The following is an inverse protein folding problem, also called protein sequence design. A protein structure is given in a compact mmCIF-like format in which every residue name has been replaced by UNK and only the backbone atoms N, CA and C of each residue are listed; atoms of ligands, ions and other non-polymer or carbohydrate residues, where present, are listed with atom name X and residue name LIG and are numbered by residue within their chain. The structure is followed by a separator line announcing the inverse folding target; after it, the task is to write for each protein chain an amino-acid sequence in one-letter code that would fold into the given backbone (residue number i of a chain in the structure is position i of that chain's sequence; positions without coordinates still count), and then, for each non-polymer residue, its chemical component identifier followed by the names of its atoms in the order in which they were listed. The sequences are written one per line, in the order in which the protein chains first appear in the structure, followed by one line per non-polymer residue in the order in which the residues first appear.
data_IF_049512736306
#
_entry.id   IF_049512736306
#
_cell.length_a   1.000
_cell.length_b   1.000
_cell.length_c   1.000
_cell.angle_alpha   90.00
_cell.angle_beta   90.00
_cell.angle_gamma   90.00
#
_symmetry.space_group_name_H-M   'P 1'
#
loop_
_entity.id
_entity.type
_entity.pdbx_description
1 polymer ?
#
# COMPACT_ATOMS: atom_id res chain seq x y z
N UNK A 1 -6.04 -12.13 9.87
CA UNK A 1 -7.11 -12.38 9.44
C UNK A 1 -6.91 -13.48 8.09
N UNK A 2 -6.36 -13.21 6.94
CA UNK A 2 -5.79 -13.90 5.87
C UNK A 2 -5.33 -15.54 5.97
N UNK A 3 -4.13 -15.68 7.05
CA UNK A 3 -4.04 -17.06 7.48
C UNK A 3 -4.84 -17.97 7.45
N UNK A 4 -6.10 -17.16 8.84
CA UNK A 4 -7.08 -17.95 9.33
C UNK A 4 -7.89 -18.47 8.34
N UNK A 5 -8.43 -17.62 7.72
CA UNK A 5 -9.31 -18.05 6.43
C UNK A 5 -8.63 -18.98 5.15
N UNK A 6 -7.55 -18.95 5.26
CA UNK A 6 -7.04 -19.41 4.35
C UNK A 6 -7.14 -21.02 4.80
N UNK A 7 -6.60 -21.07 6.21
CA UNK A 7 -6.19 -22.62 7.17
C UNK A 7 -7.66 -22.84 6.93
N UNK A 8 -8.58 -22.32 7.55
CA UNK A 8 -10.48 -22.76 7.37
C UNK A 8 -10.21 -24.05 6.26
N UNK A 9 -10.16 -23.02 4.93
CA UNK A 9 -10.40 -23.20 3.69
C UNK A 9 -9.76 -24.66 3.57
N UNK A 10 -8.62 -25.01 3.48
CA UNK A 10 -8.14 -25.90 3.60
C UNK A 10 -8.50 -26.81 4.46
N UNK A 11 -8.21 -26.68 5.84
CA UNK A 11 -8.68 -27.80 6.94
C UNK A 11 -10.35 -28.36 6.40
N UNK A 12 -11.20 -27.46 6.08
CA UNK A 12 -12.62 -27.74 5.78
C UNK A 12 -13.17 -28.31 4.35
N UNK A 13 -12.12 -28.31 3.40
CA UNK A 13 -12.33 -28.19 2.03
C UNK A 13 -13.14 -27.24 1.46
N UNK A 14 -13.16 -26.42 1.57
CA UNK A 14 -14.57 -25.61 1.13
C UNK A 14 -14.37 -25.11 -0.28
N UNK A 15 -13.34 -25.21 -0.69
CA UNK A 15 -13.34 -24.66 -2.12
C UNK A 15 -13.06 -23.15 -2.77
N UNK A 16 -13.00 -21.96 -1.80
CA UNK A 16 -12.88 -20.52 -1.94
C UNK A 16 -11.73 -20.06 -2.75
N UNK A 17 -12.75 -19.70 -3.67
CA UNK A 17 -11.58 -18.65 -4.52
C UNK A 17 -11.03 -18.06 -3.95
N UNK A 18 -9.80 -17.21 -4.17
CA UNK A 18 -9.09 -16.29 -3.78
C UNK A 18 -9.45 -14.67 -3.14
N UNK A 19 -10.62 -14.62 -4.51
CA UNK A 19 -11.77 -13.38 -3.89
C UNK A 19 -12.62 -13.04 -2.99
N UNK A 20 -12.99 -14.61 -2.81
CA UNK A 20 -14.11 -15.46 -1.21
C UNK A 20 -12.72 -15.31 -0.38
N UNK A 21 -11.89 -15.44 -0.13
CA UNK A 21 -10.99 -15.75 0.76
C UNK A 21 -10.59 -14.05 1.44
N UNK A 22 -10.35 -12.89 0.26
CA UNK A 22 -10.12 -11.86 0.79
C UNK A 22 -11.54 -11.49 1.53
N UNK A 23 -12.62 -11.43 0.70
CA UNK A 23 -13.74 -11.08 1.17
C UNK A 23 -13.77 -11.40 2.70
N UNK A 24 -13.79 -12.84 2.81
CA UNK A 24 -14.08 -13.36 4.12
C UNK A 24 -12.88 -12.96 4.96
N UNK A 25 -11.80 -13.13 4.76
CA UNK A 25 -10.86 -12.16 5.54
C UNK A 25 -10.87 -10.60 5.89
N UNK A 26 -11.75 -9.93 5.02
CA UNK A 26 -11.83 -8.67 4.83
C UNK A 26 -13.09 -8.53 6.51
N UNK A 27 -13.93 -8.83 6.67
CA UNK A 27 -14.91 -9.08 8.06
C UNK A 27 -13.82 -9.32 9.14
N UNK A 28 -12.75 -10.15 8.92
CA UNK A 28 -12.17 -10.54 10.10
C UNK A 28 -11.33 -9.26 10.58
N UNK A 29 -11.07 -8.31 9.45
CA UNK A 29 -10.19 -7.01 10.03
C UNK A 29 -11.36 -5.85 9.94
N UNK A 30 -12.11 -6.09 9.81
CA UNK A 30 -13.79 -5.05 10.18
C UNK A 30 -14.09 -5.62 12.07
N UNK A 31 -13.99 -6.37 12.24
CA UNK A 31 -13.91 -7.02 13.66
C UNK A 31 -13.11 -6.56 14.37
N UNK A 32 -11.83 -6.31 13.92
CA UNK A 32 -10.17 -6.11 14.87
C UNK A 32 -10.38 -4.55 14.57
N UNK A 33 -10.41 -3.93 13.76
CA UNK A 33 -10.04 -2.30 13.25
C UNK A 33 -11.22 -1.37 12.84
N UNK A 34 -12.37 -2.04 13.41
CA UNK A 34 -13.99 -1.59 12.86
C UNK A 34 -14.27 -1.04 11.36
N UNK A 35 -13.49 -1.62 10.04
CA UNK A 35 -13.79 -0.96 8.90
C UNK A 35 -13.31 -2.08 7.83
N UNK A 36 -12.98 -2.66 7.27
CA UNK A 36 -12.79 -3.64 5.96
C UNK A 36 -12.19 -3.07 5.14
N UNK A 37 -10.60 -3.31 5.26
CA UNK A 37 -9.77 -2.77 4.27
C UNK A 37 -9.22 -4.10 3.60
N UNK A 38 -9.71 -4.37 2.36
CA UNK A 38 -9.75 -5.54 1.31
C UNK A 38 -7.80 -5.06 0.85
N UNK A 39 -7.17 -4.29 0.99
CA UNK A 39 -6.19 -3.97 0.12
C UNK A 39 -4.76 -4.82 0.78
N UNK A 40 -4.88 -4.30 2.52
CA UNK A 40 -3.36 -5.36 3.14
C UNK A 40 -3.73 -6.85 2.95
N UNK A 41 -5.25 -7.26 2.88
CA UNK A 41 -5.33 -8.57 2.79
C UNK A 41 -5.16 -9.24 1.87
N UNK A 42 -5.35 -8.33 0.61
CA UNK A 42 -5.60 -8.83 -1.02
C UNK A 42 -3.95 -9.04 -0.96
N UNK A 43 -3.43 -7.97 -0.33
CA UNK A 43 -1.97 -8.33 -1.01
C UNK A 43 -0.86 -9.59 -0.08
N UNK A 44 -1.88 -9.97 1.38
CA UNK A 44 -1.21 -10.93 1.72
C UNK A 44 -1.68 -12.17 1.03
N UNK A 45 -3.21 -12.18 0.60
CA UNK A 45 -3.73 -13.66 -0.14
C UNK A 45 -2.95 -13.71 -1.60
N UNK A 46 -3.25 -13.38 -2.23
CA UNK A 46 -2.42 -13.22 -3.59
C UNK A 46 -0.97 -12.83 -3.95
N UNK A 47 -0.52 -12.44 -3.33
CA UNK A 47 1.39 -12.13 -3.15
C UNK A 47 1.63 -11.04 -4.24
N UNK A 48 2.58 -9.89 -4.15
CA UNK A 48 3.34 -9.20 -5.11
C UNK A 48 2.07 -7.85 -5.49
N UNK A 49 2.36 -7.33 -6.74
CA UNK A 49 1.39 -6.16 -6.60
C UNK A 49 0.05 -6.21 -7.25
N UNK A 50 -0.41 -6.07 -5.98
CA UNK A 50 -2.39 -6.14 -6.65
C UNK A 50 -3.17 -4.85 -6.31
N UNK A 51 -4.23 -4.55 -7.55
CA UNK A 51 -5.19 -3.95 -7.62
C UNK A 51 -6.19 -4.26 -6.74
N UNK A 52 -7.27 -3.80 -5.80
CA UNK A 52 -8.91 -4.02 -5.20
C UNK A 52 -9.57 -3.16 -6.08
N UNK A 53 -9.86 -3.77 -7.54
CA UNK A 53 -10.99 -2.79 -8.28
C UNK A 53 -12.16 -2.42 -7.86
N UNK A 54 -12.90 -3.17 -6.82
CA UNK A 54 -14.25 -3.74 -6.45
C UNK A 54 -13.87 -4.03 -5.08
N UNK A 55 -14.93 -3.42 -4.06
CA UNK A 55 -15.27 -3.69 -3.09
C UNK A 55 -16.35 -4.54 -2.57
N UNK A 56 -17.43 -4.60 -3.25
CA UNK A 56 -18.86 -5.22 -3.57
C UNK A 56 -18.90 -5.44 -4.62
N UNK A 57 -19.37 -6.66 -4.91
CA UNK A 57 -17.98 -7.65 -4.79
C UNK A 57 -16.89 -7.48 -4.89
N UNK A 58 -16.12 -8.10 -4.02
CA UNK A 58 -14.65 -7.83 -3.99
C UNK A 58 -13.64 -8.41 -5.49
N UNK A 59 -13.20 -7.92 -5.92
CA UNK A 59 -12.85 -8.05 -7.05
C UNK A 59 -10.89 -7.64 -6.86
N UNK A 60 -10.12 -8.30 -6.89
CA UNK A 60 -8.50 -8.42 -7.17
C UNK A 60 -8.11 -8.37 -8.47
N UNK A 61 -7.19 -7.96 -8.45
CA UNK A 61 -6.37 -8.35 -10.13
C UNK A 61 -4.86 -8.21 -9.47
N UNK A 62 -4.26 -8.95 -10.09
CA UNK A 62 -2.81 -9.43 -9.77
C UNK A 62 -2.20 -8.23 -11.33
N UNK A 63 -1.04 -7.31 -10.94
CA UNK A 63 -0.59 -6.26 -11.63
C UNK A 63 0.41 -7.07 -11.72
N UNK A 64 0.55 -7.55 -12.94
CA UNK A 64 1.95 -8.11 -13.43
C UNK A 64 3.27 -6.62 -13.62
N UNK A 65 4.36 -7.14 -13.23
CA UNK A 65 5.68 -6.13 -13.21
C UNK A 65 6.56 -6.63 -14.27
N UNK A 66 6.94 -6.33 -15.03
CA UNK A 66 8.36 -6.14 -15.89
C UNK A 66 9.79 -5.03 -15.34
N UNK A 67 9.98 -5.00 -14.50
CA UNK A 67 10.83 -4.05 -13.80
C UNK A 67 11.54 -5.33 -12.48
N UNK A 68 12.61 -5.45 -12.68
CA UNK A 68 13.54 -5.97 -11.76
C UNK A 68 13.63 -4.71 -10.05
N UNK A 69 12.43 -5.22 -9.26
CA UNK A 69 12.96 -4.22 -8.31
C UNK A 69 13.05 -4.95 -6.40
N UNK A 70 13.57 -4.01 -6.51
CA UNK A 70 13.87 -4.50 -4.50
C UNK A 70 13.64 -3.64 -3.84
N UNK A 71 13.02 -3.96 -2.71
CA UNK A 71 12.83 -3.29 -1.43
C UNK A 71 13.69 -2.83 -0.43
N UNK A 72 13.53 -1.78 0.24
CA UNK A 72 14.17 -1.96 1.86
C UNK A 72 12.79 -0.77 2.65
N UNK A 73 12.87 -1.47 3.31
CA UNK A 73 11.53 -1.46 4.44
C UNK A 73 12.58 -0.62 5.95
N UNK A 74 12.46 0.91 6.05
CA UNK A 74 12.65 1.52 7.21
C UNK A 74 11.39 1.13 8.41
N UNK A 75 11.90 0.71 9.45
CA UNK A 75 10.95 0.52 10.69
C UNK A 75 11.68 1.30 11.61
N UNK A 76 10.89 2.74 12.30
CA UNK A 76 11.30 3.14 12.87
C UNK A 76 11.19 2.55 14.37
N UNK A 77 11.74 2.55 15.56
CA UNK A 77 12.17 2.67 16.79
C UNK A 77 11.11 3.91 17.37
N UNK A 78 9.98 3.80 16.87
CA UNK A 78 8.99 4.76 17.34
C UNK A 78 7.45 4.15 18.15
N UNK A 79 7.27 4.19 18.80
CA UNK A 79 5.67 3.61 19.59
C UNK A 79 5.05 5.31 19.40
N UNK A 80 3.63 4.61 18.67
CA UNK A 80 2.72 5.75 18.43
C UNK A 80 1.50 4.73 19.25
N UNK A 81 0.92 5.48 20.30
CA UNK A 81 -0.53 5.20 20.65
C UNK A 81 -1.56 5.23 19.96
N UNK A 82 -2.08 4.12 19.86
CA UNK A 82 -3.51 4.74 19.01
C UNK A 82 -3.26 4.80 17.78
N UNK A 83 -2.16 4.41 17.18
CA UNK A 83 -1.79 4.83 15.81
C UNK A 83 -2.54 4.65 15.07
N UNK A 84 -3.57 3.92 14.80
CA UNK A 84 -4.30 3.71 13.80
C UNK A 84 -5.80 4.62 13.44
N UNK A 85 -5.87 4.69 15.35
CA UNK A 85 -6.89 5.73 14.84
C UNK A 85 -6.58 6.87 14.69
N UNK A 86 -5.41 7.35 15.35
CA UNK A 86 -4.68 8.84 14.69
C UNK A 86 -4.66 9.02 13.41
N UNK A 87 -4.36 7.78 13.00
CA UNK A 87 -3.47 7.99 11.66
C UNK A 87 -5.06 8.36 10.33
N UNK A 88 -6.07 7.58 11.05
CA UNK A 88 -7.63 7.62 10.28
C UNK A 88 -8.08 8.98 10.38
N UNK A 89 -7.53 9.63 11.85
CA UNK A 89 -8.54 11.18 12.45
C UNK A 89 -7.64 12.12 11.41
N UNK A 90 -6.72 11.89 11.50
CA UNK A 90 -6.07 13.16 10.47
C UNK A 90 -6.03 13.07 8.78
N UNK A 91 -7.16 11.85 8.14
CA UNK A 91 -7.50 12.04 6.66
C UNK A 91 -8.59 13.28 6.52
N UNK A 92 -8.46 13.90 5.84
CA UNK A 92 -9.47 14.67 5.37
C UNK A 92 -10.65 14.25 5.03
N UNK A 93 -12.03 14.53 5.42
CA UNK A 93 -12.84 14.10 4.98
C UNK A 93 -13.31 14.47 3.73
N UNK A 94 -12.95 15.68 3.13
CA UNK A 94 -13.28 16.27 1.61
C UNK A 94 -12.09 16.99 1.50
N UNK A 95 -11.56 16.66 -0.01
CA UNK A 95 -10.47 17.43 -0.84
C UNK A 95 -10.93 17.95 -2.06
N UNK A 96 -9.89 18.83 -2.63
CA UNK A 96 -9.98 19.88 -3.60
C UNK A 96 -10.35 18.37 -4.87
N UNK A 97 -10.67 18.61 -6.15
CA UNK A 97 -10.93 17.92 -7.16
C UNK A 97 -9.27 18.20 -8.02
N UNK A 98 -8.62 18.92 -7.76
CA UNK A 98 -7.71 18.90 -8.09
C UNK A 98 -5.94 17.93 -7.45
N UNK A 99 -6.23 17.73 -6.07
CA UNK A 99 -5.96 17.03 -5.20
C UNK A 99 -5.79 15.45 -5.88
N UNK A 100 -7.36 15.35 -5.86
CA UNK A 100 -8.24 13.84 -6.06
C UNK A 100 -7.85 13.58 -7.95
N UNK A 101 -7.72 14.49 -8.45
CA UNK A 101 -7.08 14.39 -9.65
C UNK A 101 -5.64 13.77 -9.51
N UNK A 102 -4.70 14.30 -8.88
CA UNK A 102 -3.76 13.85 -8.72
C UNK A 102 -3.16 12.73 -8.19
N UNK A 103 -3.89 12.53 -7.08
CA UNK A 103 -3.55 11.08 -6.85
C UNK A 103 -4.01 10.07 -7.65
N UNK A 104 -5.07 10.38 -8.92
CA UNK A 104 -5.74 9.42 -9.97
C UNK A 104 -4.43 9.21 -10.97
N UNK A 105 -3.71 10.57 -11.10
CA UNK A 105 -2.47 10.40 -12.10
C UNK A 105 -1.70 9.60 -11.48
N UNK A 106 -0.96 9.56 -10.08
CA UNK A 106 -0.48 8.89 -9.19
C UNK A 106 -0.50 7.41 -9.26
N UNK A 107 -1.74 7.37 -8.76
CA UNK A 107 -2.24 5.71 -8.86
C UNK A 107 -1.82 4.99 -10.64
N UNK A 108 -2.39 5.61 -11.50
CA UNK A 108 -2.07 5.24 -12.68
C UNK A 108 -0.66 4.81 -13.25
N UNK A 109 0.16 6.03 -12.80
CA UNK A 109 1.40 6.10 -13.32
C UNK A 109 2.02 4.60 -12.80
N UNK A 110 1.64 4.85 -11.31
CA UNK A 110 2.49 3.32 -10.77
C UNK A 110 2.10 1.84 -11.60
N UNK A 111 0.80 2.09 -11.63
CA UNK A 111 0.33 0.73 -12.72
C UNK A 111 1.13 0.25 -13.85
N UNK A 112 1.16 1.59 -14.66
CA UNK A 112 1.42 1.42 -15.87
C UNK A 112 3.27 1.69 -15.81
N UNK A 113 4.10 2.12 -15.03
CA UNK A 113 4.91 1.30 -14.80
C UNK A 113 5.66 0.54 -14.04
N UNK A 114 4.80 -0.33 -13.77
CA UNK A 114 4.89 -1.83 -13.26
C UNK A 114 4.79 -2.51 -14.27
N UNK A 115 3.86 -2.11 -15.34
CA UNK A 115 3.42 -3.12 -16.53
C UNK A 115 4.25 -2.74 -17.37
N UNK A 116 5.01 -1.48 -17.76
CA UNK A 116 5.99 -1.22 -18.54
C UNK A 116 7.28 -1.56 -18.20
N UNK A 117 7.56 -1.95 -17.56
CA UNK A 117 8.99 -1.47 -16.78
C UNK A 117 9.58 -0.30 -16.50
N UNK A 118 8.60 0.63 -16.65
CA UNK A 118 9.01 2.25 -16.71
C UNK A 118 9.68 2.89 -15.17
N UNK A 119 10.47 2.62 -15.27
CA UNK A 119 11.30 3.68 -13.90
C UNK A 119 10.97 5.23 -13.38
N UNK A 120 10.73 5.78 -14.16
CA UNK A 120 10.47 7.14 -14.24
C UNK A 120 8.22 6.96 -13.66
N UNK A 121 8.17 6.16 -14.44
CA UNK A 121 6.79 6.17 -14.46
C UNK A 121 6.36 5.50 -12.88
N UNK A 122 7.20 4.76 -12.46
CA UNK A 122 7.23 4.08 -10.91
C UNK A 122 7.42 5.32 -9.94
N UNK A 123 8.24 5.91 -10.10
CA UNK A 123 8.58 6.87 -9.37
C UNK A 123 7.98 8.46 -8.98
N UNK A 124 7.03 8.37 -10.35
CA UNK A 124 5.93 9.63 -10.19
C UNK A 124 4.77 8.80 -9.34
N UNK A 125 4.16 7.74 -9.50
CA UNK A 125 3.02 6.99 -8.84
C UNK A 125 3.62 6.89 -7.58
N UNK A 126 4.53 6.90 -7.31
CA UNK A 126 5.21 6.73 -5.50
C UNK A 126 4.62 8.09 -4.92
N UNK A 127 3.68 9.10 -5.43
CA UNK A 127 3.36 10.22 -4.78
C UNK A 127 1.98 10.00 -4.17
N UNK A 128 1.74 11.11 -2.97
CA UNK A 128 0.57 10.66 -2.65
C UNK A 128 0.19 12.75 -2.00
N UNK A 129 -0.88 13.68 -2.39
CA UNK A 129 -1.21 14.38 -2.07
C UNK A 129 -1.99 14.68 -0.95
N UNK A 130 -2.55 13.66 -0.74
CA UNK A 130 -3.76 13.94 0.44
C UNK A 130 -3.50 12.93 1.65
N UNK A 131 -3.30 11.62 1.43
CA UNK A 131 -3.10 10.88 3.06
C UNK A 131 -1.66 11.12 3.73
N UNK A 132 -0.59 10.75 2.79
CA UNK A 132 0.61 11.12 3.20
C UNK A 132 0.99 12.27 3.62
N UNK A 133 0.52 13.65 3.27
CA UNK A 133 0.80 14.53 3.54
C UNK A 133 -0.04 15.02 4.83
N UNK A 134 -1.35 14.68 4.78
CA UNK A 134 -2.14 14.77 6.21
C UNK A 134 -1.72 13.61 7.28
N UNK A 135 -0.76 12.66 7.15
CA UNK A 135 -0.02 11.80 8.06
C UNK A 135 1.19 12.26 8.58
N UNK A 136 1.93 13.20 7.90
CA UNK A 136 3.15 13.62 8.27
C UNK A 136 3.12 14.12 9.75
N UNK A 137 2.44 14.45 10.31
CA UNK A 137 2.82 15.07 12.17
C UNK A 137 2.98 13.35 12.82
N UNK A 138 2.75 12.36 12.04
CA UNK A 138 2.85 11.21 13.00
C UNK A 138 4.07 10.61 12.74
N UNK A 139 4.80 10.88 11.38
CA UNK A 139 6.31 10.86 11.18
C UNK A 139 6.93 12.15 10.71
N UNK A 140 7.24 12.73 11.03
CA UNK A 140 8.13 14.04 10.73
C UNK A 140 9.46 13.80 10.34
N UNK A 141 10.25 12.73 9.99
CA UNK A 141 11.48 12.12 9.51
C UNK A 141 11.13 12.11 7.87
N UNK A 142 9.81 11.13 7.72
CA UNK A 142 9.66 10.86 6.27
C UNK A 142 10.12 12.06 4.92
N UNK A 143 10.01 13.23 5.41
CA UNK A 143 9.89 13.79 4.35
C UNK A 143 11.81 14.03 3.59
N UNK A 144 12.50 13.70 5.18
CA UNK A 144 13.89 14.24 4.95
C UNK A 144 14.37 12.49 4.36
N UNK A 145 13.59 11.17 5.14
CA UNK A 145 14.15 10.12 4.31
C UNK A 145 13.78 9.93 2.82
N UNK A 146 12.97 10.16 2.17
CA UNK A 146 12.03 10.03 1.03
C UNK A 146 12.89 11.27 0.26
N UNK A 147 13.53 12.20 0.82
CA UNK A 147 14.56 12.73 -0.05
C UNK A 147 16.36 12.43 -0.23
N UNK A 148 16.40 11.78 0.80
CA UNK A 148 17.77 10.91 0.63
C UNK A 148 17.83 9.69 0.38
N UNK A 149 16.44 9.24 -0.23
CA UNK A 149 16.43 8.17 -0.43
C UNK A 149 16.57 8.24 -2.36
N UNK A 150 16.03 9.44 -2.60
CA UNK A 150 16.15 9.92 -3.70
C UNK A 150 17.38 10.53 -4.53
N UNK A 151 18.12 11.54 -3.23
CA UNK A 151 19.83 11.60 -3.72
C UNK A 151 20.47 10.41 -4.11
N UNK A 152 20.58 9.06 -3.29
CA UNK A 152 20.67 8.01 -3.81
C UNK A 152 20.28 7.07 -4.84
N UNK A 153 19.95 7.64 -5.69
CA UNK A 153 19.01 7.16 -6.86
C UNK A 153 18.06 6.19 -6.53
N UNK A 154 17.42 5.83 -5.18
CA UNK A 154 16.28 4.99 -5.60
C UNK A 154 15.07 5.03 -6.12
N UNK A 155 14.57 4.70 -6.98
CA UNK A 155 13.22 4.59 -7.37
C UNK A 155 11.96 6.02 -7.19
N UNK A 156 11.42 5.87 -5.25
CA UNK A 156 10.93 6.53 -4.68
C UNK A 156 10.62 5.96 -3.19
N UNK A 157 9.94 6.25 -2.47
CA UNK A 157 9.62 5.77 -1.45
C UNK A 157 7.94 6.35 -0.96
N UNK A 158 7.62 5.67 -0.49
CA UNK A 158 6.22 5.65 0.46
C UNK A 158 6.13 5.29 1.74
N UNK A 159 5.07 5.52 2.55
CA UNK A 159 4.40 5.11 3.68
C UNK A 159 3.83 4.04 3.60
N UNK A 160 4.45 2.96 3.82
CA UNK A 160 4.01 1.69 4.04
C UNK A 160 2.32 1.40 5.33
N UNK A 161 1.33 1.37 4.78
CA UNK A 161 -0.25 1.71 4.96
C UNK A 161 -0.29 2.83 5.71
N UNK A 162 -0.83 2.88 7.03
CA UNK A 162 -1.03 3.43 8.13
C UNK A 162 0.19 4.50 8.58
N UNK A 163 1.60 3.80 8.11
CA UNK A 163 3.14 4.31 8.27
C UNK A 163 2.87 3.64 10.43
N UNK A 164 4.01 4.34 11.08
CA UNK A 164 5.55 4.67 10.51
C UNK A 164 6.75 4.18 9.77
N UNK A 165 6.47 3.15 9.59
CA UNK A 165 7.35 2.62 8.46
C UNK A 165 6.93 3.17 6.52
N UNK A 166 8.38 3.01 6.14
CA UNK A 166 8.35 3.46 4.98
C UNK A 166 8.93 2.61 4.12
N UNK A 167 8.44 2.15 2.66
CA UNK A 167 9.42 1.72 1.89
C UNK A 167 9.37 2.33 1.11
N UNK A 168 11.07 1.78 0.91
CA UNK A 168 11.77 1.90 -0.30
C UNK A 168 12.20 1.33 -1.51
N UNK A 169 11.55 2.20 -3.11
CA UNK A 169 12.01 1.12 -3.93
C UNK A 169 13.06 1.31 -4.26
N UNK A 170 13.67 0.44 -4.75
CA UNK A 170 15.23 0.26 -5.40
C UNK A 170 15.61 -0.20 -6.48
N UNK A 171 16.37 -0.25 -7.44
CA UNK A 171 17.23 -0.99 -8.14
C UNK A 171 18.58 -1.05 -8.39
N UNK A 172 18.80 -1.40 -9.65
CA UNK A 172 20.44 -2.07 -9.92
C UNK A 172 21.29 -0.29 -9.90
N UNK A 173 20.38 0.58 -10.25
CA UNK A 173 21.14 2.30 -10.20
C UNK A 173 21.02 2.72 -8.60
N UNK A 174 20.40 2.00 -8.05
CA UNK A 174 20.47 2.82 -6.40
C UNK A 174 21.69 2.53 -5.85
N UNK A 175 22.04 3.84 -4.95
CA UNK A 175 23.26 3.81 -4.29
C UNK A 175 22.71 3.46 -2.75
N UNK A 176 23.07 1.66 -2.66
CA UNK A 176 22.42 1.11 -1.34
C UNK A 176 23.15 1.10 -0.15
#
# INVERSE_FOLDING_TARGET
AAGAVVGVNQALKLGLNLDEIVKFASYGEEAAAGSAHPDNVAASVYGGFVAVVSSNPVKVVHIPHNYDLEFLLFIPEIVIEEKTKKARELVPKSESIGKMVSNMRFATSLILGLVKGDRDLIRHGLNDEIVEKARLPLFPFYPDLKRKALEHDAIGACVSGAGPSVLVFVDDRTDK
#
